data_IF_582156613318
#
_entry.id   IF_582156613318
#
_cell.length_a   1.000
_cell.length_b   1.000
_cell.length_c   1.000
_cell.angle_alpha   90.00
_cell.angle_beta   90.00
_cell.angle_gamma   90.00
#
_symmetry.space_group_name_H-M   'P 1'
#
loop_
_entity.id
_entity.type
_entity.pdbx_description
1 polymer ?
#
# COMPACT_ATOMS: atom_id res chain seq x y z
N UNK A 1 -0.75 13.07 -6.84
CA UNK A 1 -1.16 12.56 -5.53
C UNK A 1 -0.41 11.16 -5.47
N UNK A 2 0.23 11.14 -4.05
CA UNK A 2 1.20 9.91 -3.89
C UNK A 2 0.01 8.91 -3.27
N UNK A 3 0.04 7.16 -3.55
CA UNK A 3 -0.21 6.17 -2.91
C UNK A 3 0.35 4.91 -2.20
N UNK A 4 0.30 4.83 -0.98
CA UNK A 4 1.02 4.04 -0.91
C UNK A 4 0.57 2.76 -0.35
N UNK A 5 0.75 1.79 -0.87
CA UNK A 5 0.44 0.50 -0.67
C UNK A 5 0.46 -0.20 0.99
N UNK A 6 1.35 0.24 1.75
CA UNK A 6 1.71 0.35 3.14
C UNK A 6 2.87 0.92 3.76
N UNK A 7 2.97 0.90 4.96
CA UNK A 7 3.47 2.36 5.71
C UNK A 7 5.07 1.77 6.10
N UNK A 8 5.53 0.67 5.49
CA UNK A 8 7.04 -0.04 5.58
C UNK A 8 7.93 1.33 5.03
N UNK A 9 9.49 1.59 5.94
CA UNK A 9 9.71 2.66 5.39
C UNK A 9 10.92 2.83 4.33
N UNK A 10 10.87 1.60 3.37
CA UNK A 10 11.53 1.13 2.14
C UNK A 10 10.65 1.51 1.06
N UNK A 11 9.37 1.94 1.48
CA UNK A 11 8.25 1.99 0.60
C UNK A 11 7.71 3.56 0.80
N UNK A 12 8.19 4.50 2.06
CA UNK A 12 8.25 5.66 2.33
C UNK A 12 9.15 6.82 2.33
N UNK A 13 10.38 6.05 2.47
CA UNK A 13 11.76 6.93 2.40
C UNK A 13 11.88 8.56 1.66
N UNK A 14 11.08 7.75 0.29
CA UNK A 14 11.45 8.63 -0.80
C UNK A 14 10.25 10.12 -0.48
N UNK A 15 9.31 9.76 0.10
CA UNK A 15 8.52 10.91 -0.19
C UNK A 15 8.71 12.04 0.59
N UNK A 16 9.51 12.49 1.49
CA UNK A 16 10.20 13.89 1.54
C UNK A 16 10.69 14.33 0.62
N UNK A 17 11.48 14.04 0.01
CA UNK A 17 12.64 14.37 -1.26
C UNK A 17 11.38 14.86 -2.54
N UNK A 18 10.33 13.48 -2.92
CA UNK A 18 9.62 13.89 -3.83
C UNK A 18 8.66 15.09 -3.46
N UNK A 19 7.96 15.24 -2.44
CA UNK A 19 6.95 16.23 -1.69
C UNK A 19 7.90 17.77 -1.81
N UNK A 20 9.60 17.76 -1.89
CA UNK A 20 10.29 18.57 -1.59
C UNK A 20 10.19 19.37 -3.55
N UNK A 21 10.52 18.13 -4.39
CA UNK A 21 10.86 18.41 -5.71
C UNK A 21 9.44 18.77 -6.45
N UNK A 22 8.20 18.29 -6.04
CA UNK A 22 6.87 18.34 -6.93
C UNK A 22 5.67 18.92 -6.02
N UNK A 23 6.01 19.68 -4.60
CA UNK A 23 5.40 20.65 -4.00
C UNK A 23 4.15 19.43 -2.80
N UNK A 24 2.98 20.03 -2.30
CA UNK A 24 2.90 19.17 -1.40
C UNK A 24 1.18 18.55 -1.84
N UNK A 25 1.37 17.47 -2.84
CA UNK A 25 0.49 16.10 -3.13
C UNK A 25 -0.05 15.74 -1.58
N UNK A 26 -1.16 15.45 -2.35
CA UNK A 26 -2.35 14.10 -1.43
C UNK A 26 -1.20 13.60 -1.44
N UNK A 27 -1.05 12.40 -0.18
CA UNK A 27 -0.42 11.13 0.31
C UNK A 27 -1.73 10.40 0.51
N UNK A 28 -1.44 9.11 0.30
CA UNK A 28 -2.59 8.11 0.66
C UNK A 28 -2.46 7.08 1.46
N UNK A 29 -2.37 6.70 2.83
CA UNK A 29 -2.26 5.33 3.32
C UNK A 29 -2.65 4.86 3.64
N UNK A 30 -3.43 3.53 4.13
CA UNK A 30 -4.52 2.46 5.17
C UNK A 30 -3.59 3.18 6.47
N UNK A 31 -5.01 3.75 7.12
CA UNK A 31 -5.45 3.93 8.64
C UNK A 31 -4.05 3.15 9.78
N UNK A 32 -4.03 1.95 9.74
CA UNK A 32 -3.73 0.66 9.91
C UNK A 32 -2.12 0.90 10.20
N UNK A 33 -1.72 1.40 8.90
CA UNK A 33 -0.39 1.40 8.72
C UNK A 33 0.13 2.79 9.34
N UNK A 34 -0.54 3.90 9.81
CA UNK A 34 -0.20 5.22 10.11
C UNK A 34 0.31 4.53 11.68
N UNK A 35 1.20 5.64 12.17
CA UNK A 35 2.28 7.07 12.10
C UNK A 35 3.02 6.19 10.59
N UNK A 36 3.45 4.87 10.88
CA UNK A 36 4.66 4.46 10.36
C UNK A 36 5.85 4.75 11.13
N UNK A 37 7.05 4.30 11.47
CA UNK A 37 7.38 2.50 11.19
C UNK A 37 7.49 1.47 12.21
N UNK A 38 7.31 0.09 11.84
CA UNK A 38 7.89 -0.66 12.75
C UNK A 38 8.98 -1.85 11.76
N UNK A 39 9.61 -1.15 11.23
CA UNK A 39 10.74 -2.10 10.86
C UNK A 39 12.12 -2.04 11.96
N UNK A 40 12.20 -3.49 12.16
CA UNK A 40 13.90 -3.16 13.59
C UNK A 40 15.45 -2.52 12.88
N UNK A 41 14.96 -2.24 12.16
CA UNK A 41 16.31 -1.44 11.09
C UNK A 41 16.76 0.02 11.10
N UNK A 42 16.25 0.75 12.30
CA UNK A 42 16.75 2.28 12.39
C UNK A 42 16.88 3.11 11.88
N UNK A 43 15.63 3.06 10.32
CA UNK A 43 15.05 4.67 9.65
C UNK A 43 14.04 5.15 10.66
N UNK A 44 14.35 6.43 11.10
CA UNK A 44 13.28 7.37 11.40
C UNK A 44 12.39 8.09 10.57
N UNK A 45 11.70 7.43 9.41
CA UNK A 45 10.93 7.93 8.34
C UNK A 45 9.75 7.49 9.01
N UNK A 46 8.63 8.47 9.56
CA UNK A 46 7.23 8.55 9.83
C UNK A 46 6.55 9.60 9.45
N UNK A 47 5.07 8.95 8.87
CA UNK A 47 4.08 9.85 8.05
C UNK A 47 3.64 10.91 9.10
N UNK A 48 3.81 10.95 10.39
CA UNK A 48 3.25 12.34 11.29
C UNK A 48 3.38 13.40 10.98
N UNK A 49 4.56 13.80 10.17
CA UNK A 49 5.10 15.66 9.44
C UNK A 49 4.49 15.75 7.99
N UNK A 50 4.29 13.89 7.23
CA UNK A 50 3.68 14.29 5.59
C UNK A 50 2.46 15.52 5.76
N UNK A 51 2.64 16.33 4.96
CA UNK A 51 1.35 17.36 4.80
C UNK A 51 0.48 16.47 3.56
N UNK A 52 -0.76 17.13 4.11
CA UNK A 52 -1.72 16.93 3.01
C UNK A 52 -1.97 14.90 3.12
N UNK A 53 -1.59 14.51 4.01
CA UNK A 53 -1.87 13.08 4.59
C UNK A 53 -3.01 12.72 4.32
N UNK A 54 -4.04 11.92 3.59
CA UNK A 54 -5.11 11.35 3.81
C UNK A 54 -5.03 10.08 4.16
N UNK A 55 -6.37 9.48 4.47
CA UNK A 55 -6.71 7.82 4.70
C UNK A 55 -7.48 7.17 3.59
N UNK A 56 -6.99 6.01 3.38
CA UNK A 56 -8.19 5.33 2.50
C UNK A 56 -8.31 3.57 2.86
N UNK A 57 -9.29 3.31 2.82
CA UNK A 57 -9.72 2.06 2.93
C UNK A 57 -10.22 0.79 2.15
N UNK A 58 -10.43 -0.34 2.50
CA UNK A 58 -11.00 -1.63 1.62
C UNK A 58 -12.29 -0.88 0.64
N UNK A 59 -12.26 -0.90 -0.48
CA UNK A 59 -13.40 -0.56 -1.50
C UNK A 59 -13.64 0.87 -1.81
N UNK A 60 -12.83 1.71 -1.12
CA UNK A 60 -12.54 3.48 -1.61
C UNK A 60 -12.33 3.28 -2.78
N UNK A 61 -12.58 4.76 -3.42
CA UNK A 61 -12.19 4.89 -4.86
C UNK A 61 -11.99 5.88 -4.89
N UNK A 62 -10.80 6.55 -5.88
CA UNK A 62 -10.31 7.94 -6.07
C UNK A 62 -9.73 8.05 -7.71
N UNK A 63 -10.17 9.54 -8.11
CA UNK A 63 -10.35 9.62 -9.24
C UNK A 63 -8.52 10.27 -9.86
N UNK A 64 -8.43 9.30 -10.90
CA UNK A 64 -6.95 9.56 -11.61
C UNK A 64 -6.99 9.49 -12.97
N UNK A 65 -7.09 10.60 -13.48
CA UNK A 65 -7.46 11.46 -15.00
C UNK A 65 -8.76 10.82 -15.18
N UNK A 66 -9.07 10.14 -16.32
CA UNK A 66 -10.02 9.57 -17.38
C UNK A 66 -10.13 7.69 -16.33
N UNK A 67 -8.98 7.40 -15.40
CA UNK A 67 -9.26 6.47 -14.77
C UNK A 67 -9.81 5.89 -13.05
N UNK A 68 -9.95 5.51 -12.52
CA UNK A 68 -10.60 5.32 -11.25
C UNK A 68 -9.01 4.08 -10.75
N UNK A 69 -9.02 4.91 -9.41
CA UNK A 69 -7.94 3.92 -8.51
C UNK A 69 -9.10 3.36 -7.73
N UNK A 70 -8.66 2.04 -7.54
CA UNK A 70 -9.63 0.98 -6.56
C UNK A 70 -8.84 0.26 -5.57
N UNK A 71 -9.37 0.90 -4.43
CA UNK A 71 -8.51 -0.25 -3.28
C UNK A 71 -9.50 -1.37 -2.71
N UNK A 72 -8.17 -2.25 -2.39
CA UNK A 72 -8.56 -3.19 -2.02
C UNK A 72 -7.31 -3.98 -1.31
N UNK A 73 -8.63 -3.92 0.33
CA UNK A 73 -7.42 -4.04 1.11
C UNK A 73 -7.19 -5.84 1.37
N UNK A 74 -5.77 -5.81 1.62
CA UNK A 74 -4.82 -6.43 1.74
C UNK A 74 -3.90 -7.52 2.88
N UNK A 75 -4.40 -6.75 3.57
CA UNK A 75 -3.75 -7.17 4.82
C UNK A 75 -2.91 -8.68 4.98
N UNK A 76 -1.93 -8.65 5.27
CA UNK A 76 -1.17 -10.05 5.41
C UNK A 76 0.56 -9.74 6.15
N UNK A 77 1.28 -8.81 4.86
CA UNK A 77 2.37 -8.17 5.20
C UNK A 77 2.49 -7.31 6.21
N UNK A 78 1.76 -6.61 6.14
CA UNK A 78 1.17 -5.32 7.06
C UNK A 78 -0.28 -5.42 7.58
N UNK A 79 -0.86 -4.71 8.56
CA UNK A 79 -1.92 -4.76 8.92
C UNK A 79 -3.24 -3.75 8.20
N UNK A 80 -2.14 -2.73 7.22
CA UNK A 80 -2.74 -1.80 6.44
C UNK A 80 -2.92 -1.78 4.82
N UNK A 81 -1.86 -3.33 4.79
CA UNK A 81 -1.28 -3.13 3.26
C UNK A 81 -2.65 -3.05 2.34
N UNK A 82 -2.66 -2.74 1.34
CA UNK A 82 -3.78 -2.78 0.04
C UNK A 82 -2.78 -2.66 -1.51
N UNK A 83 -3.63 -3.36 -1.74
CA UNK A 83 -3.08 -3.72 -3.51
C UNK A 83 -4.16 -2.48 -4.62
N UNK A 84 -3.69 -1.77 -5.39
CA UNK A 84 -4.20 -0.30 -6.18
C UNK A 84 -4.26 -0.72 -7.31
N UNK A 85 -5.66 -1.08 -7.72
CA UNK A 85 -6.09 -1.18 -9.16
C UNK A 85 -6.10 -0.57 -10.19
N UNK A 86 -6.33 -0.79 -11.01
CA UNK A 86 -6.32 0.64 -12.18
C UNK A 86 -6.86 -0.19 -13.61
N UNK A 87 -7.99 0.12 -13.78
CA UNK A 87 -8.41 -0.90 -15.34
C UNK A 87 -7.95 -2.09 -14.68
N UNK A 88 -7.04 -2.86 -15.76
CA UNK A 88 -5.96 -4.01 -15.87
C UNK A 88 -4.86 -4.38 -14.93
N UNK A 89 -3.95 -3.31 -14.02
CA UNK A 89 -2.80 -3.30 -13.51
C UNK A 89 -3.60 -3.31 -12.31
N UNK A 90 -2.89 -4.33 -11.28
CA UNK A 90 -2.75 -4.29 -10.14
C UNK A 90 -1.57 -3.63 -9.37
N UNK A 91 -0.92 -2.87 -8.83
CA UNK A 91 -0.31 -2.55 -7.79
C UNK A 91 -0.05 -3.28 -6.16
N UNK A 92 0.26 -4.04 -6.36
CA UNK A 92 0.31 -5.41 -5.09
C UNK A 92 1.02 -4.64 -3.89
N UNK A 93 1.92 -4.00 -3.80
CA UNK A 93 2.51 -3.30 -2.83
C UNK A 93 3.69 -5.40 -2.56
N UNK A 94 3.67 -5.12 -1.39
CA UNK A 94 4.70 -6.81 -0.73
C UNK A 94 3.55 -7.77 -0.70
N UNK A 95 2.11 -7.47 -1.11
CA UNK A 95 0.99 -8.98 -0.93
C UNK A 95 1.24 -10.07 -1.45
N UNK A 96 1.69 -9.67 -2.94
CA UNK A 96 1.51 -10.69 -4.31
C UNK A 96 3.37 -10.39 -4.85
N UNK A 97 3.78 -11.40 -5.20
CA UNK A 97 4.94 -11.28 -6.33
C UNK A 97 4.81 -12.01 -7.32
N UNK A 98 5.97 -12.40 -7.98
CA UNK A 98 5.89 -13.53 -9.42
C UNK A 98 6.09 -14.45 -8.31
N UNK A 99 5.50 -15.29 -8.71
CA UNK A 99 5.94 -16.93 -7.82
C UNK A 99 5.80 -16.60 -6.32
N UNK A 100 5.76 -15.75 -5.55
CA UNK A 100 5.82 -15.60 -4.18
C UNK A 100 4.76 -14.31 -3.42
N UNK A 101 5.05 -14.30 -2.31
CA UNK A 101 4.41 -12.76 -1.62
C UNK A 101 5.63 -12.13 -0.27
N UNK A 102 4.72 -11.26 0.06
CA UNK A 102 5.66 -10.90 1.19
C UNK A 102 5.72 -11.39 2.63
N UNK A 103 6.87 -11.12 3.36
CA UNK A 103 7.18 -11.81 4.38
C UNK A 103 5.43 -11.53 5.27
N UNK A 104 5.40 -12.42 6.76
CA UNK A 104 4.29 -12.07 7.10
C UNK A 104 4.96 -12.48 8.59
N UNK A 105 6.22 -12.08 9.32
CA UNK A 105 6.46 -12.12 10.09
C UNK A 105 6.76 -11.06 11.10
N UNK A 106 7.06 -9.84 10.80
CA UNK A 106 7.53 -8.58 11.12
C UNK A 106 6.10 -7.81 11.56
N UNK A 107 6.33 -7.41 13.07
CA UNK A 107 4.93 -6.77 13.59
C UNK A 107 3.99 -6.11 12.44
N UNK A 108 2.96 -6.64 13.17
CA UNK A 108 1.53 -5.89 11.84
C UNK A 108 1.20 -7.55 10.69
N UNK A 109 2.74 -8.18 10.90
CA UNK A 109 1.91 -9.36 9.59
C UNK A 109 1.55 -10.41 10.25
N UNK A 110 0.78 -11.12 9.05
CA UNK A 110 -0.28 -12.39 9.88
C UNK A 110 -0.27 -13.58 8.23
N UNK A 111 0.52 -14.48 8.53
CA UNK A 111 -0.10 -15.48 7.96
C UNK A 111 -1.23 -15.96 7.39
N UNK A 112 -1.79 -16.25 7.99
CA UNK A 112 -3.51 -15.89 7.68
C UNK A 112 -3.97 -15.03 6.71
N UNK A 113 -3.81 -14.00 7.53
CA UNK A 113 -4.24 -12.73 6.57
C UNK A 113 -3.75 -12.96 4.77
N UNK A 114 -2.05 -12.73 5.08
CA UNK A 114 -1.99 -12.70 3.56
C UNK A 114 -2.31 -13.92 2.88
N UNK A 115 -2.54 -15.05 3.09
CA UNK A 115 -3.72 -16.24 2.48
C UNK A 115 -4.86 -15.67 2.33
N UNK A 116 -5.39 -15.39 2.94
CA UNK A 116 -7.16 -14.77 2.51
C UNK A 116 -6.94 -13.20 1.45
N UNK A 117 -5.92 -13.03 1.99
CA UNK A 117 -5.61 -11.68 0.74
C UNK A 117 -5.44 -12.84 -0.80
N UNK A 118 -4.26 -13.22 -0.85
CA UNK A 118 -3.85 -13.73 -2.02
C UNK A 118 -5.05 -14.86 -2.51
N UNK A 119 -5.86 -15.11 -1.99
CA UNK A 119 -7.09 -15.97 -2.16
C UNK A 119 -8.10 -15.05 -2.55
N UNK A 120 -8.59 -14.10 -2.16
CA UNK A 120 -9.22 -13.02 -2.53
C UNK A 120 -8.65 -12.23 -3.50
N UNK A 121 -7.36 -12.31 -4.25
CA UNK A 121 -6.64 -11.38 -5.27
C UNK A 121 -7.13 -12.90 -6.80
N UNK A 122 -6.80 -13.70 -6.33
CA UNK A 122 -6.88 -15.10 -6.78
C UNK A 122 -8.28 -15.28 -7.71
N UNK A 123 -9.33 -14.57 -7.38
CA UNK A 123 -10.66 -14.95 -7.01
C UNK A 123 -11.47 -13.37 -7.73
N UNK A 124 -10.13 -12.58 -8.38
CA UNK A 124 -10.63 -11.70 -9.11
C UNK A 124 -10.51 -12.07 -10.78
N UNK A 125 -12.27 -11.77 -11.06
CA UNK A 125 -12.25 -12.27 -12.74
C UNK A 125 -11.80 -11.05 -13.65
N UNK A 126 -10.63 -11.60 -14.85
CA UNK A 126 -10.14 -10.49 -15.71
C UNK A 126 -8.77 -11.39 -15.76
N UNK A 127 -7.76 -10.48 -16.58
CA UNK A 127 -6.28 -10.72 -16.85
C UNK A 127 -5.87 -9.82 -16.75
N UNK A 128 -5.13 -9.32 -15.17
CA UNK A 128 -4.43 -9.06 -14.97
C UNK A 128 -3.05 -8.44 -14.78
N UNK A 129 -2.79 -7.54 -15.08
CA UNK A 129 -0.93 -7.27 -14.98
C UNK A 129 -0.49 -6.91 -13.67
N UNK A 130 0.48 -7.24 -12.96
CA UNK A 130 0.73 -7.50 -11.84
C UNK A 130 1.98 -6.21 -11.83
N UNK A 131 2.08 -5.61 -11.02
CA UNK A 131 3.39 -4.63 -10.46
C UNK A 131 3.54 -5.15 -9.26
#
# INVERSE_FOLDING_TARGET
>A
MVLLTHGHFDHITGLSDLLTALGPLPVYVNRADYPAARSSFGGSVTLENIPNLHFYSDGDTLPLGDSTVEVIGTPGHTEGSVTLKVGDCLFTGDTLFCSSCGRTDLPGGSAQAMMNSLGRLGRLAGDFRVY
#
